data_IF_393714425480
#
_entry.id   IF_393714425480
#
_cell.length_a   1.000
_cell.length_b   1.000
_cell.length_c   1.000
_cell.angle_alpha   90.00
_cell.angle_beta   90.00
_cell.angle_gamma   90.00
#
_symmetry.space_group_name_H-M   'P 1'
#
loop_
_entity.id
_entity.type
_entity.pdbx_description
1 polymer ?
#
# COMPACT_ATOMS: atom_id res chain seq x y z
N UNK A 1 35.76 -23.97 -66.15
CA UNK A 1 34.75 -23.14 -65.30
C UNK A 1 34.78 -23.15 -64.21
N UNK A 2 35.25 -21.49 -63.41
CA UNK A 2 34.67 -21.46 -62.38
C UNK A 2 33.69 -20.90 -61.75
N UNK A 3 32.86 -21.06 -60.78
CA UNK A 3 31.78 -20.68 -60.01
C UNK A 3 32.30 -19.32 -59.25
N UNK A 4 31.87 -18.03 -59.43
CA UNK A 4 32.02 -16.89 -58.86
C UNK A 4 31.17 -17.38 -57.92
N UNK A 5 31.30 -16.98 -56.27
CA UNK A 5 30.44 -16.95 -55.15
C UNK A 5 30.67 -15.48 -54.51
N UNK A 6 29.62 -14.54 -54.74
CA UNK A 6 29.23 -12.99 -54.57
C UNK A 6 29.72 -13.04 -52.72
N UNK A 7 30.44 -12.55 -52.66
CA UNK A 7 30.84 -11.75 -51.15
C UNK A 7 29.18 -10.74 -50.46
N UNK A 8 28.08 -11.07 -50.66
CA UNK A 8 27.18 -10.53 -49.63
C UNK A 8 27.24 -9.65 -48.59
N UNK A 9 27.94 -8.26 -48.70
CA UNK A 9 27.83 -7.53 -47.57
C UNK A 9 26.65 -6.87 -47.25
N UNK A 10 26.36 -7.81 -45.96
CA UNK A 10 25.04 -7.02 -45.21
C UNK A 10 25.95 -5.48 -44.26
N UNK A 11 25.06 -4.39 -45.23
CA UNK A 11 25.07 -3.16 -44.65
C UNK A 11 24.11 -3.15 -43.02
N UNK A 12 24.45 -3.13 -42.10
CA UNK A 12 23.76 -3.44 -40.96
C UNK A 12 23.30 -1.52 -41.01
N UNK A 13 22.38 -1.25 -41.24
CA UNK A 13 21.80 0.05 -40.95
C UNK A 13 21.22 0.29 -39.48
N UNK A 14 22.14 0.48 -38.66
CA UNK A 14 21.86 1.30 -37.61
C UNK A 14 20.61 2.33 -37.85
N UNK A 15 19.46 1.29 -37.32
CA UNK A 15 18.21 2.43 -37.23
C UNK A 15 17.74 3.14 -35.76
N UNK A 16 18.02 4.52 -35.24
CA UNK A 16 18.00 4.91 -34.39
C UNK A 16 16.95 5.00 -34.22
N UNK A 17 15.82 4.31 -33.11
CA UNK A 17 14.76 4.58 -32.34
C UNK A 17 14.94 5.64 -32.04
N UNK A 18 14.36 6.92 -32.87
CA UNK A 18 13.66 7.64 -31.61
C UNK A 18 12.44 7.30 -30.42
N UNK A 19 12.87 8.40 -29.25
CA UNK A 19 11.60 7.80 -27.98
C UNK A 19 10.43 7.86 -28.55
N UNK A 20 9.56 7.25 -28.54
CA UNK A 20 8.22 7.85 -29.03
C UNK A 20 7.31 8.19 -27.59
N UNK A 21 6.88 9.64 -27.99
CA UNK A 21 6.49 10.37 -26.81
C UNK A 21 4.92 9.96 -26.78
N UNK A 22 5.17 9.11 -25.67
CA UNK A 22 3.63 8.86 -25.20
C UNK A 22 2.44 9.98 -25.04
N UNK A 23 0.91 9.78 -25.57
CA UNK A 23 0.22 10.78 -25.42
C UNK A 23 0.46 11.56 -23.97
N UNK A 24 1.14 12.47 -23.90
CA UNK A 24 0.59 13.73 -22.59
C UNK A 24 -0.81 13.27 -22.23
N UNK A 25 -0.59 12.31 -20.51
CA UNK A 25 -2.54 12.70 -20.41
C UNK A 25 -2.37 13.79 -19.35
N UNK A 26 -3.48 14.83 -20.08
CA UNK A 26 -3.91 16.42 -19.09
C UNK A 26 -3.39 15.87 -17.63
N UNK A 27 -2.85 17.23 -17.11
CA UNK A 27 -2.60 16.95 -15.51
C UNK A 27 -4.30 17.78 -15.37
N UNK A 28 -4.77 17.04 -14.75
CA UNK A 28 -5.82 17.45 -13.67
C UNK A 28 -5.27 18.06 -12.66
N UNK A 29 -4.96 19.26 -12.93
CA UNK A 29 -5.11 20.41 -11.76
C UNK A 29 -6.47 20.49 -11.56
N UNK A 30 -7.20 19.97 -11.19
CA UNK A 30 -8.60 20.13 -10.57
C UNK A 30 -8.45 20.06 -8.55
N UNK A 31 -8.17 21.61 -8.97
CA UNK A 31 -8.12 21.99 -7.08
C UNK A 31 -9.55 21.44 -6.77
N UNK A 32 -9.42 19.99 -6.35
CA UNK A 32 -10.50 19.64 -5.14
C UNK A 32 -10.64 20.39 -3.81
N UNK A 33 -11.93 20.82 -3.81
CA UNK A 33 -12.60 21.40 -2.48
C UNK A 33 -11.89 19.82 -1.72
N UNK A 34 -12.06 20.04 -0.44
CA UNK A 34 -12.28 19.24 0.65
C UNK A 34 -13.29 18.64 0.88
N UNK A 35 -13.11 17.57 -0.29
CA UNK A 35 -15.04 16.82 0.48
C UNK A 35 -14.73 16.21 0.62
N UNK A 36 -16.17 15.34 1.26
CA UNK A 36 -16.20 14.17 1.94
C UNK A 36 -15.86 12.88 0.94
N UNK A 37 -15.28 12.21 1.40
CA UNK A 37 -14.66 10.82 1.50
C UNK A 37 -15.75 9.85 1.56
N UNK A 38 -15.90 8.82 0.42
CA UNK A 38 -16.96 7.65 0.59
C UNK A 38 -16.66 6.66 2.51
N UNK A 39 -15.40 7.07 2.61
CA UNK A 39 -15.09 6.27 3.80
C UNK A 39 -15.03 7.21 4.78
N UNK A 40 -15.58 8.72 4.85
CA UNK A 40 -15.39 9.61 6.12
C UNK A 40 -15.79 8.95 7.13
N UNK A 41 -17.36 8.18 7.08
CA UNK A 41 -18.15 7.31 8.11
C UNK A 41 -17.63 6.50 8.52
N UNK A 42 -16.95 5.52 8.32
CA UNK A 42 -15.87 4.12 8.29
C UNK A 42 -14.99 4.69 9.50
N UNK A 43 -14.08 6.06 8.51
CA UNK A 43 -13.20 6.46 9.72
C UNK A 43 -13.87 7.25 10.85
N UNK A 44 -14.39 7.72 10.82
CA UNK A 44 -15.29 8.41 12.23
C UNK A 44 -15.80 6.88 13.11
N UNK A 45 -16.22 5.97 12.33
CA UNK A 45 -16.56 4.63 13.42
C UNK A 45 -15.15 4.21 13.85
N UNK A 46 -14.01 4.30 13.46
CA UNK A 46 -13.11 3.94 13.93
C UNK A 46 -12.77 4.70 15.34
N UNK A 47 -12.57 6.02 15.20
CA UNK A 47 -12.05 6.92 16.00
C UNK A 47 -12.88 6.92 17.05
N UNK A 48 -13.83 6.16 17.25
CA UNK A 48 -14.97 6.36 18.58
C UNK A 48 -14.19 5.45 19.79
N UNK A 49 -14.99 5.66 20.88
CA UNK A 49 -14.16 5.05 22.06
C UNK A 49 -14.62 3.83 22.36
N UNK A 50 -15.76 3.30 21.88
CA UNK A 50 -16.25 1.94 21.85
C UNK A 50 -15.63 1.04 20.19
N UNK A 51 -15.09 0.10 19.94
CA UNK A 51 -14.78 -0.42 18.95
C UNK A 51 -16.04 -0.97 18.37
N UNK A 52 -15.98 -0.52 16.93
CA UNK A 52 -17.31 -1.02 15.68
C UNK A 52 -17.26 -1.98 15.71
N UNK A 53 -18.84 -2.73 14.99
CA UNK A 53 -19.11 -4.21 14.83
C UNK A 53 -18.62 -4.68 14.23
N UNK A 54 -17.74 -4.26 13.23
CA UNK A 54 -16.47 -4.39 12.09
C UNK A 54 -15.27 -4.72 12.49
N UNK A 55 -15.16 -4.03 13.53
CA UNK A 55 -13.67 -3.90 13.62
C UNK A 55 -13.31 -4.65 15.30
N UNK A 56 -11.87 -4.75 15.14
CA UNK A 56 -11.48 -5.14 16.65
C UNK A 56 -10.15 -4.04 16.37
N UNK A 57 -10.05 -3.70 17.78
CA UNK A 57 -8.83 -2.83 18.30
C UNK A 57 -7.48 -3.76 18.41
N UNK A 58 -6.37 -3.61 17.57
CA UNK A 58 -5.40 -4.29 17.93
C UNK A 58 -4.48 -2.84 18.96
N UNK A 59 -4.05 -3.32 19.98
CA UNK A 59 -3.10 -2.64 21.14
C UNK A 59 -1.81 -1.95 20.46
N UNK A 60 -1.32 -0.94 20.18
CA UNK A 60 0.05 -0.37 19.98
C UNK A 60 0.24 0.12 21.43
N UNK A 61 1.72 -0.15 20.82
CA UNK A 61 2.33 0.48 22.74
C UNK A 61 2.57 1.57 22.45
N UNK A 62 2.53 2.88 23.42
CA UNK A 62 2.71 3.93 23.47
C UNK A 62 3.68 4.49 22.85
N UNK A 63 4.20 5.25 21.42
CA UNK A 63 5.19 5.91 21.14
C UNK A 63 5.80 6.55 21.71
N UNK A 64 7.22 6.87 21.54
CA UNK A 64 7.84 7.70 22.20
C UNK A 64 7.38 8.95 22.24
N UNK A 65 8.13 10.17 22.66
CA UNK A 65 7.47 11.57 22.38
C UNK A 65 8.19 11.66 21.22
N UNK A 66 9.67 11.49 20.27
CA UNK A 66 10.28 11.91 19.60
C UNK A 66 9.67 11.24 18.06
N UNK A 67 9.04 9.63 18.57
CA UNK A 67 8.25 9.10 17.45
C UNK A 67 6.71 9.51 16.86
N UNK A 68 5.96 9.77 18.09
CA UNK A 68 4.82 10.69 18.32
C UNK A 68 5.22 12.33 17.54
N UNK A 69 6.38 13.06 17.21
CA UNK A 69 6.65 14.21 16.79
C UNK A 69 7.15 13.88 15.41
N UNK A 70 7.27 13.02 15.14
CA UNK A 70 7.54 12.43 13.45
C UNK A 70 6.55 11.97 13.07
N UNK A 71 5.36 11.11 13.59
CA UNK A 71 4.59 10.78 12.95
C UNK A 71 3.31 11.87 12.87
N UNK A 72 3.46 13.04 13.67
CA UNK A 72 2.50 14.40 13.54
C UNK A 72 3.04 14.90 12.35
N UNK A 73 4.30 15.33 11.92
CA UNK A 73 5.08 16.14 11.11
C UNK A 73 4.84 15.00 9.77
N UNK A 74 4.93 13.17 9.77
CA UNK A 74 4.78 12.51 9.07
C UNK A 74 3.31 12.78 8.42
N UNK A 75 2.36 12.69 8.67
CA UNK A 75 0.73 13.25 8.80
C UNK A 75 0.31 14.67 8.59
N UNK A 76 1.01 15.47 8.37
CA UNK A 76 0.98 17.15 8.22
C UNK A 76 1.94 17.01 6.78
N UNK A 77 3.01 16.11 6.47
CA UNK A 77 3.06 16.07 5.30
C UNK A 77 2.09 15.69 4.51
N UNK A 78 1.60 14.49 5.04
CA UNK A 78 0.72 14.07 4.05
C UNK A 78 -0.25 14.61 3.42
N UNK A 79 -0.61 15.59 4.28
CA UNK A 79 -1.75 16.30 3.93
C UNK A 79 -1.77 17.31 3.31
N UNK A 80 -0.68 17.87 2.67
CA UNK A 80 -0.25 19.11 2.17
C UNK A 80 -0.48 18.74 0.63
N UNK A 81 -1.22 19.72 -0.06
CA UNK A 81 -1.69 19.83 -1.10
C UNK A 81 -1.19 19.50 -2.35
N UNK A 82 0.59 20.01 -2.09
CA UNK A 82 1.44 19.65 -2.80
C UNK A 82 2.73 18.99 -2.30
N UNK A 83 3.00 17.97 -2.33
CA UNK A 83 4.31 17.50 -1.78
C UNK A 83 5.51 17.63 -1.91
N UNK A 84 5.15 18.94 -3.22
CA UNK A 84 6.45 19.82 -3.72
C UNK A 84 6.46 21.05 -2.82
N UNK A 85 5.99 20.92 -1.79
CA UNK A 85 5.62 22.21 -0.69
C UNK A 85 6.79 22.06 0.96
N UNK A 86 8.26 22.68 0.05
CA UNK A 86 9.25 23.37 0.69
C UNK A 86 8.99 23.00 2.49
N UNK A 87 8.82 22.26 3.42
CA UNK A 87 9.00 21.81 4.90
C UNK A 87 10.07 20.90 5.19
N UNK A 88 11.29 20.95 6.02
CA UNK A 88 12.25 20.18 6.08
C UNK A 88 12.80 18.48 6.37
N UNK A 89 12.09 18.51 6.88
CA UNK A 89 12.22 16.74 7.00
C UNK A 89 11.52 16.30 6.24
N UNK A 90 13.21 15.94 5.20
CA UNK A 90 13.25 14.35 4.32
C UNK A 90 12.90 13.21 5.09
N UNK A 91 11.94 12.53 4.85
CA UNK A 91 11.54 11.90 5.80
C UNK A 91 12.31 10.16 4.62
N UNK A 92 12.23 10.65 3.57
CA UNK A 92 12.82 9.66 2.87
C UNK A 92 14.58 9.43 2.40
N UNK A 93 15.10 8.44 2.05
CA UNK A 93 16.87 8.24 2.05
C UNK A 93 16.86 8.15 0.38
N UNK A 94 16.76 9.19 -0.28
CA UNK A 94 16.68 9.46 -1.90
C UNK A 94 17.71 9.22 -2.09
N UNK A 95 19.26 9.25 -1.20
CA UNK A 95 20.40 9.54 -1.40
C UNK A 95 20.88 7.75 -1.50
N UNK A 96 20.46 6.76 -1.01
CA UNK A 96 20.92 5.42 -1.01
C UNK A 96 19.89 4.66 -1.88
N UNK A 97 20.97 4.18 -2.56
CA UNK A 97 20.74 3.26 -4.08
C UNK A 97 20.14 1.58 -2.66
N UNK A 98 18.73 1.90 -2.77
CA UNK A 98 17.61 0.93 -1.97
C UNK A 98 17.38 0.35 -2.94
N UNK A 99 17.20 -0.83 -3.31
CA UNK A 99 16.30 -2.10 -4.13
C UNK A 99 15.35 -3.17 -3.31
N UNK A 100 14.03 -2.81 -3.44
CA UNK A 100 13.06 -3.81 -3.14
C UNK A 100 13.41 -5.34 -3.49
N UNK A 101 13.13 -6.38 -3.16
CA UNK A 101 13.28 -7.26 -3.79
C UNK A 101 11.96 -7.67 -4.88
N UNK A 102 12.33 -8.40 -5.43
CA UNK A 102 11.64 -9.07 -6.64
C UNK A 102 11.95 -10.36 -6.75
N UNK A 103 10.43 -11.16 -7.17
CA UNK A 103 10.26 -12.68 -7.19
C UNK A 103 10.45 -12.97 -8.61
N UNK A 104 11.06 -14.68 -8.37
CA UNK A 104 11.82 -15.19 -9.56
C UNK A 104 11.85 -15.38 -11.31
N UNK A 105 9.81 -15.36 -10.80
CA UNK A 105 9.36 -15.02 -12.15
C UNK A 105 9.78 -13.95 -12.86
N UNK A 106 10.86 -12.79 -12.50
CA UNK A 106 10.96 -11.48 -13.15
C UNK A 106 10.27 -10.30 -13.66
N UNK A 107 8.95 -11.24 -13.20
CA UNK A 107 7.86 -10.29 -13.90
C UNK A 107 6.80 -9.92 -12.24
N UNK A 108 6.86 -10.68 -11.03
CA UNK A 108 6.06 -9.81 -10.31
C UNK A 108 7.43 -9.11 -9.56
N UNK A 109 7.01 -7.40 -9.37
CA UNK A 109 7.19 -6.56 -8.88
C UNK A 109 6.14 -6.53 -7.51
N UNK A 110 6.44 -6.78 -6.42
CA UNK A 110 5.47 -6.40 -5.21
C UNK A 110 5.42 -4.94 -4.92
N UNK A 111 6.59 -4.00 -5.83
CA UNK A 111 6.28 -2.64 -5.39
C UNK A 111 5.76 -2.32 -7.40
N UNK A 112 4.86 -1.25 -7.18
CA UNK A 112 4.59 -0.45 -8.01
C UNK A 112 5.73 -0.57 -9.05
N UNK A 113 6.85 0.81 -8.65
CA UNK A 113 7.79 1.18 -8.82
C UNK A 113 9.19 0.62 -8.98
N UNK A 114 9.34 -0.58 -9.52
CA UNK A 114 10.65 -1.33 -9.19
C UNK A 114 12.24 -0.71 -9.20
N UNK A 115 12.16 0.48 -9.25
CA UNK A 115 13.28 0.98 -8.77
C UNK A 115 12.96 2.70 -8.24
N UNK A 116 11.36 2.64 -7.67
CA UNK A 116 10.80 4.10 -6.86
C UNK A 116 11.13 4.02 -5.73
N UNK A 117 10.88 2.88 -4.76
CA UNK A 117 11.32 2.44 -3.52
C UNK A 117 12.53 2.87 -3.05
N UNK A 118 12.10 3.81 -1.62
CA UNK A 118 13.01 4.27 -0.77
C UNK A 118 13.15 3.95 0.57
N UNK A 119 13.56 4.18 1.33
CA UNK A 119 13.76 3.61 2.79
C UNK A 119 13.28 5.07 3.44
N UNK A 120 13.04 4.97 4.77
CA UNK A 120 12.77 5.77 5.79
C UNK A 120 14.31 6.37 6.00
N UNK A 121 14.25 7.67 6.07
CA UNK A 121 15.96 8.12 6.77
C UNK A 121 15.84 7.80 8.13
N UNK A 122 17.52 7.11 8.16
CA UNK A 122 17.41 6.20 9.70
C UNK A 122 17.51 7.52 10.68
N UNK A 123 17.58 9.00 10.49
CA UNK A 123 17.80 10.21 12.11
C UNK A 123 15.77 9.91 12.01
N UNK A 124 15.29 9.39 11.27
CA UNK A 124 14.08 9.54 11.60
C UNK A 124 13.01 8.09 12.53
N UNK A 125 11.99 8.33 13.23
CA UNK A 125 11.78 6.64 13.95
C UNK A 125 10.81 6.24 13.01
N UNK A 126 10.18 6.59 12.18
CA UNK A 126 9.56 6.08 11.16
C UNK A 126 9.49 5.13 10.59
N UNK A 127 10.17 4.53 9.95
CA UNK A 127 10.91 3.22 9.63
C UNK A 127 10.63 2.06 10.71
N UNK A 128 11.16 2.22 11.11
CA UNK A 128 11.40 1.24 13.03
C UNK A 128 9.66 1.33 13.24
N UNK A 129 9.09 2.21 13.23
CA UNK A 129 7.81 2.21 14.24
C UNK A 129 6.52 1.51 12.95
N UNK A 130 6.57 1.82 11.29
CA UNK A 130 5.86 1.09 10.78
C UNK A 130 6.61 -0.09 10.39
N UNK A 131 7.73 -1.00 10.54
CA UNK A 131 8.22 -2.12 10.70
C UNK A 131 8.07 -2.80 11.86
N UNK A 132 7.87 -2.46 12.95
CA UNK A 132 7.51 -3.22 13.89
C UNK A 132 6.08 -3.36 14.15
N UNK A 133 5.19 -2.54 13.35
CA UNK A 133 3.75 -2.35 13.26
C UNK A 133 3.56 -4.21 12.32
N UNK A 134 4.29 -4.12 11.12
CA UNK A 134 4.24 -5.27 10.15
C UNK A 134 4.65 -6.62 10.99
N UNK A 135 6.12 -6.72 11.71
CA UNK A 135 6.11 -7.70 12.60
C UNK A 135 4.93 -8.20 13.75
N UNK A 136 4.61 -6.98 14.63
CA UNK A 136 3.64 -7.41 15.25
C UNK A 136 2.55 -7.84 15.10
N UNK A 137 1.99 -7.54 13.58
CA UNK A 137 0.54 -8.12 13.05
C UNK A 137 0.63 -9.68 13.14
N UNK A 138 1.22 -9.88 12.62
CA UNK A 138 1.22 -12.08 12.77
C UNK A 138 1.25 -12.19 14.58
N UNK A 139 1.66 -11.80 15.19
CA UNK A 139 2.01 -12.28 16.33
C UNK A 139 0.49 -12.05 17.08
N UNK A 140 0.03 -11.02 16.92
CA UNK A 140 -1.15 -10.12 17.45
C UNK A 140 -2.39 -11.50 16.85
N UNK A 141 -2.10 -11.62 15.36
CA UNK A 141 -3.37 -12.40 15.09
C UNK A 141 -2.92 -13.56 15.29
N UNK A 142 -2.28 -14.23 16.20
CA UNK A 142 -1.66 -16.06 16.23
C UNK A 142 -1.34 -16.49 14.88
N UNK A 143 -0.55 -16.10 14.18
CA UNK A 143 -0.41 -16.62 12.95
C UNK A 143 -1.54 -16.56 12.02
N UNK A 144 -3.00 -16.25 11.58
CA UNK A 144 -3.64 -15.87 10.97
C UNK A 144 -3.56 -15.08 9.72
N UNK A 145 -2.68 -13.86 10.13
CA UNK A 145 -1.93 -13.05 8.86
C UNK A 145 -0.57 -13.24 8.84
N UNK A 146 0.22 -13.65 8.35
CA UNK A 146 1.68 -13.50 7.72
C UNK A 146 2.63 -12.86 7.44
N UNK A 147 3.63 -12.86 7.24
CA UNK A 147 4.35 -12.15 6.53
C UNK A 147 4.98 -12.39 4.90
N UNK A 148 4.93 -12.33 4.12
CA UNK A 148 5.07 -13.18 2.34
C UNK A 148 4.80 -12.36 1.88
N UNK A 149 5.04 -12.75 0.80
CA UNK A 149 4.76 -12.21 -0.62
C UNK A 149 3.57 -12.31 -1.34
N UNK A 150 2.53 -13.36 -0.55
CA UNK A 150 1.42 -13.75 -0.96
C UNK A 150 0.46 -13.09 0.48
N UNK A 151 1.22 -12.79 1.24
CA UNK A 151 0.48 -12.61 2.18
C UNK A 151 0.95 -10.69 3.13
N UNK A 152 0.71 -10.54 4.18
CA UNK A 152 1.15 -9.24 4.47
C UNK A 152 2.76 -8.66 4.09
N UNK A 153 2.41 -7.92 3.11
CA UNK A 153 3.81 -7.19 2.71
C UNK A 153 3.57 -5.70 2.28
N UNK A 154 2.66 -5.09 2.18
CA UNK A 154 2.53 -3.80 2.04
C UNK A 154 1.72 -2.97 2.70
N UNK A 155 1.24 -1.82 2.33
CA UNK A 155 0.46 -0.84 2.95
C UNK A 155 0.33 0.47 2.09
N UNK A 156 -1.35 0.91 1.68
CA UNK A 156 -1.21 1.76 1.01
C UNK A 156 -1.78 3.59 2.55
N UNK A 157 -1.04 4.09 1.99
CA UNK A 157 -1.07 5.54 2.73
C UNK A 157 -1.73 6.51 2.40
N UNK A 158 -3.01 6.58 3.05
CA UNK A 158 -3.93 7.90 2.13
C UNK A 158 -3.76 8.98 3.13
N UNK A 159 -4.28 10.00 2.88
CA UNK A 159 -4.65 11.37 3.22
C UNK A 159 -5.77 11.50 3.08
N UNK A 160 -6.72 12.29 4.46
CA UNK A 160 -8.36 12.56 4.37
C UNK A 160 -7.91 14.09 4.59
N UNK A 161 -8.22 14.89 3.86
CA UNK A 161 -8.45 16.32 4.20
C UNK A 161 -9.52 17.00 5.08
N UNK A 162 -9.94 15.96 4.60
CA UNK A 162 -11.83 16.40 5.57
C UNK A 162 -11.40 16.35 7.08
N UNK A 163 -11.00 14.96 7.29
CA UNK A 163 -10.74 14.57 8.67
C UNK A 163 -9.48 15.32 9.19
N UNK A 164 -8.69 15.95 8.79
CA UNK A 164 -7.42 16.36 8.56
C UNK A 164 -6.81 14.76 9.65
N UNK A 165 -6.92 13.85 9.16
CA UNK A 165 -6.41 12.53 9.01
C UNK A 165 -5.57 11.69 8.25
N UNK A 166 -4.49 11.16 8.67
CA UNK A 166 -3.50 10.08 7.75
C UNK A 166 -3.76 8.97 8.07
N UNK A 167 -3.78 7.56 7.28
CA UNK A 167 -3.85 6.37 7.92
C UNK A 167 -2.87 5.64 6.53
N UNK A 168 -3.12 4.16 7.04
CA UNK A 168 -1.73 3.65 5.70
C UNK A 168 -3.07 2.02 6.02
N UNK A 169 -3.55 1.51 5.27
CA UNK A 169 -4.00 0.42 4.55
C UNK A 169 -3.40 -0.87 4.30
N UNK A 170 -3.57 -1.56 5.57
CA UNK A 170 -2.51 -3.14 5.10
C UNK A 170 -3.79 -4.16 4.53
N UNK A 171 -2.87 -4.69 3.51
CA UNK A 171 -3.43 -5.88 2.83
C UNK A 171 -2.53 -7.13 3.45
N UNK A 172 -3.66 -8.13 3.55
CA UNK A 172 -3.34 -9.76 4.08
C UNK A 172 -3.45 -10.13 3.09
N UNK A 173 -3.25 -11.36 2.78
CA UNK A 173 -3.67 -12.25 2.14
C UNK A 173 -4.13 -12.03 0.22
N UNK A 174 -3.13 -10.88 -0.12
CA UNK A 174 -3.73 -10.57 -1.74
C UNK A 174 -3.38 -11.53 -2.52
N UNK A 175 -2.63 -12.32 -2.57
CA UNK A 175 -2.87 -13.36 -3.98
C UNK A 175 -2.92 -15.07 -3.60
N UNK A 176 -4.77 -15.17 -3.34
CA UNK A 176 -4.67 -16.41 -2.91
C UNK A 176 -4.33 -17.36 -4.31
N UNK A 177 -4.21 -18.47 -3.86
CA UNK A 177 -3.87 -19.68 -4.75
C UNK A 177 -4.82 -19.72 -5.95
N UNK A 178 -4.77 -19.84 -7.24
CA UNK A 178 -5.67 -20.13 -8.02
C UNK A 178 -6.41 -21.69 -7.88
N UNK A 179 -7.66 -21.59 -7.93
CA UNK A 179 -8.56 -22.80 -7.34
C UNK A 179 -9.53 -22.31 -8.95
N UNK A 180 -9.71 -23.03 -9.35
CA UNK A 180 -11.00 -22.77 -10.94
C UNK A 180 -12.27 -22.77 -9.92
N UNK A 181 -12.39 -24.18 -9.26
CA UNK A 181 -13.68 -24.58 -8.24
C UNK A 181 -14.42 -23.65 -7.31
N UNK A 182 -12.95 -22.72 -6.58
CA UNK A 182 -13.85 -22.13 -5.72
C UNK A 182 -13.09 -20.39 -5.61
N UNK A 183 -12.08 -20.08 -6.74
CA UNK A 183 -11.09 -19.03 -6.46
C UNK A 183 -10.76 -18.55 -7.88
N UNK A 184 -11.76 -18.80 -8.80
CA UNK A 184 -11.18 -19.01 -10.22
C UNK A 184 -10.33 -16.99 -11.00
N UNK A 185 -10.10 -16.82 -10.21
CA UNK A 185 -9.18 -15.32 -10.36
C UNK A 185 -7.82 -15.41 -10.78
N UNK A 186 -7.85 -15.09 -11.81
CA UNK A 186 -6.32 -14.62 -12.62
C UNK A 186 -5.48 -13.02 -11.84
N UNK A 187 -4.81 -13.28 -10.97
CA UNK A 187 -4.09 -12.03 -9.71
C UNK A 187 -2.83 -11.85 -11.01
N UNK A 188 -2.68 -12.44 -11.46
CA UNK A 188 -1.35 -12.44 -12.20
C UNK A 188 0.15 -12.95 -11.75
N UNK A 189 1.12 -12.36 -12.14
CA UNK A 189 2.83 -13.35 -12.05
C UNK A 189 2.66 -13.20 -10.58
N UNK A 190 2.24 -12.53 -9.42
CA UNK A 190 2.27 -12.14 -7.94
C UNK A 190 1.53 -13.10 -7.45
N UNK A 191 0.45 -14.19 -8.09
CA UNK A 191 -0.01 -15.35 -7.02
C UNK A 191 0.35 -16.67 -7.71
N UNK A 192 1.44 -16.60 -8.62
CA UNK A 192 2.35 -17.64 -8.94
C UNK A 192 2.72 -18.38 -8.12
N UNK A 193 2.93 -19.43 -7.76
CA UNK A 193 3.16 -20.47 -6.79
C UNK A 193 3.02 -20.04 -5.26
N UNK A 194 1.58 -19.26 -5.54
CA UNK A 194 0.78 -18.78 -3.71
C UNK A 194 0.12 -20.29 -3.22
N UNK A 195 0.58 -20.43 -1.96
CA UNK A 195 0.30 -21.29 -1.42
C UNK A 195 -0.88 -21.13 -0.73
N UNK A 196 -2.02 -20.27 -0.61
CA UNK A 196 -2.99 -18.80 0.02
C UNK A 196 -4.49 -19.53 0.02
N UNK A 197 -4.49 -20.53 0.38
CA UNK A 197 -6.02 -21.21 -0.28
C UNK A 197 -7.15 -20.08 0.15
N UNK A 198 -7.79 -19.79 -0.46
CA UNK A 198 -9.29 -18.75 -0.45
C UNK A 198 -10.03 -19.44 0.42
N UNK A 199 -10.32 -18.71 1.13
CA UNK A 199 -11.84 -19.17 2.18
C UNK A 199 -12.49 -17.95 2.67
N UNK A 200 -13.82 -17.58 2.48
CA UNK A 200 -14.09 -16.51 2.35
C UNK A 200 -14.33 -15.38 3.75
N UNK A 201 -14.54 -16.31 4.42
CA UNK A 201 -14.85 -16.26 6.04
C UNK A 201 -13.17 -15.40 6.42
N UNK A 202 -11.91 -16.21 6.00
CA UNK A 202 -10.56 -15.46 6.36
C UNK A 202 -10.54 -14.36 5.23
N UNK A 203 -10.76 -14.04 3.83
CA UNK A 203 -10.66 -12.83 3.17
C UNK A 203 -11.44 -11.73 3.92
N UNK A 204 -12.33 -11.99 4.29
CA UNK A 204 -13.24 -10.52 4.84
C UNK A 204 -12.58 -10.19 6.10
N UNK A 205 -11.55 -10.72 6.55
CA UNK A 205 -10.72 -9.89 7.38
C UNK A 205 -9.32 -9.94 6.94
N UNK A 206 -9.09 -9.72 6.03
CA UNK A 206 -7.34 -8.98 5.33
C UNK A 206 -7.44 -7.97 4.92
N UNK A 207 -8.28 -7.01 5.74
CA UNK A 207 -7.58 -5.01 6.18
C UNK A 207 -7.58 -5.12 7.34
N UNK A 208 -6.07 -4.56 7.24
CA UNK A 208 -5.90 -3.45 8.80
C UNK A 208 -5.53 -2.03 8.27
N UNK A 209 -5.95 -1.09 9.36
CA UNK A 209 -6.51 0.28 9.42
C UNK A 209 -5.64 1.09 10.37
N UNK A 210 -4.49 1.40 9.75
CA UNK A 210 -3.86 2.23 10.97
C UNK A 210 -4.18 3.51 10.73
N UNK A 211 -4.20 4.41 11.54
CA UNK A 211 -4.40 5.61 11.66
C UNK A 211 -4.34 6.85 12.72
N UNK A 212 -3.59 7.95 12.13
CA UNK A 212 -3.50 9.06 13.02
C UNK A 212 -4.33 10.40 12.88
N UNK A 213 -5.35 10.93 14.01
CA UNK A 213 -5.95 12.04 13.47
C UNK A 213 -5.46 13.38 14.14
N UNK A 214 -6.39 14.78 13.83
CA UNK A 214 -5.62 15.65 13.92
C UNK A 214 -5.35 15.96 15.96
N UNK A 215 -5.53 15.06 16.55
CA UNK A 215 -5.19 15.28 17.92
C UNK A 215 -4.10 14.21 18.22
N UNK A 216 -3.44 13.86 17.24
CA UNK A 216 -2.48 12.71 17.36
C UNK A 216 -2.68 11.87 17.74
N UNK A 217 -4.29 11.07 18.04
CA UNK A 217 -4.72 10.04 18.32
C UNK A 217 -3.86 9.08 17.23
N UNK A 218 -3.43 7.80 18.12
CA UNK A 218 -2.74 6.56 16.82
C UNK A 218 -3.89 5.80 17.13
N UNK A 219 -4.22 4.62 16.04
CA UNK A 219 -5.05 3.35 16.05
C UNK A 219 -4.58 2.89 15.56
N UNK A 220 -5.17 0.99 15.48
CA UNK A 220 -4.59 0.42 14.83
C UNK A 220 -5.66 -0.68 14.99
N UNK A 221 -6.61 -1.33 13.93
CA UNK A 221 -7.77 -1.68 13.56
C UNK A 221 -7.71 -3.02 12.25
N UNK A 222 -8.33 -3.93 12.95
CA UNK A 222 -8.51 -5.60 11.97
C UNK A 222 -9.64 -5.29 11.80
N UNK A 223 -10.03 -5.62 10.66
CA UNK A 223 -11.61 -4.68 9.93
C UNK A 223 -12.08 -6.11 9.05
N UNK A 224 -13.63 -6.60 9.70
CA UNK A 224 -14.09 -7.80 9.08
C UNK A 224 -15.40 -7.10 7.93
N UNK A 225 -14.60 -7.12 6.92
CA UNK A 225 -15.44 -6.52 5.77
C UNK A 225 -16.77 -7.11 5.44
N UNK A 226 -17.28 -8.17 6.17
CA UNK A 226 -18.17 -8.99 5.83
C UNK A 226 -19.61 -8.61 6.56
N UNK A 227 -18.90 -7.54 7.74
CA UNK A 227 -20.23 -6.91 8.42
C UNK A 227 -21.21 -6.29 8.42
N UNK A 228 -22.21 -6.44 8.44
CA UNK A 228 -23.70 -5.59 7.94
C UNK A 228 -23.78 -4.78 9.24
N UNK A 229 -23.64 -3.65 8.78
CA UNK A 229 -23.66 -2.20 10.11
C UNK A 229 -25.19 -1.98 10.39
N UNK A 230 -26.06 -1.93 9.63
CA UNK A 230 -26.64 -0.87 9.35
C UNK A 230 -27.01 0.59 8.99
N UNK A 231 -25.31 1.00 9.12
CA UNK A 231 -25.54 2.51 8.75
C UNK A 231 -25.14 1.98 7.02
N UNK A 232 -25.62 2.34 6.05
CA UNK A 232 -25.63 2.73 4.73
C UNK A 232 -24.11 3.35 3.97
N UNK A 233 -23.57 4.07 4.55
CA UNK A 233 -22.28 5.02 4.61
C UNK A 233 -21.29 4.02 4.46
N UNK A 234 -21.33 3.48 6.25
CA UNK A 234 -20.78 2.21 6.31
C UNK A 234 -20.55 1.07 5.53
N UNK A 235 -21.83 0.66 5.51
CA UNK A 235 -21.81 -0.35 4.76
C UNK A 235 -21.45 -0.47 3.08
N UNK A 236 -21.66 0.73 2.62
CA UNK A 236 -21.06 0.79 0.89
C UNK A 236 -19.12 0.67 1.10
N UNK A 237 -18.55 1.50 1.97
CA UNK A 237 -17.04 1.12 1.91
C UNK A 237 -16.77 -0.19 2.59
N UNK A 238 -17.70 -1.27 3.45
CA UNK A 238 -17.87 -3.00 3.80
C UNK A 238 -18.64 -3.38 2.32
N UNK A 239 -18.19 -4.77 2.43
CA UNK A 239 -18.13 -5.37 1.33
C UNK A 239 -17.09 -5.76 0.56
N UNK A 240 -17.21 -6.18 -0.81
CA UNK A 240 -16.09 -6.11 -1.68
C UNK A 240 -16.33 -7.79 -1.97
N UNK A 241 -17.45 -8.83 -2.26
CA UNK A 241 -17.15 -10.30 -2.40
C UNK A 241 -16.55 -10.29 -3.86
N UNK A 242 -16.00 -11.25 -3.83
CA UNK A 242 -14.84 -12.39 -3.51
C UNK A 242 -13.82 -12.19 -2.21
N UNK A 243 -13.29 -10.82 -3.26
CA UNK A 243 -11.80 -10.06 -2.68
C UNK A 243 -12.51 -9.09 -1.36
N UNK A 244 -13.08 -8.92 -0.83
CA UNK A 244 -13.06 -8.06 0.38
C UNK A 244 -11.86 -7.00 0.35
N UNK A 245 -11.28 -6.65 -0.55
CA UNK A 245 -10.42 -5.76 -0.38
C UNK A 245 -11.25 -4.30 -0.08
N UNK A 246 -10.45 -3.73 0.71
CA UNK A 246 -10.51 -2.00 1.14
C UNK A 246 -10.02 -0.83 0.27
N UNK A 247 -10.66 -0.24 -0.67
CA UNK A 247 -10.29 0.40 -1.41
C UNK A 247 -9.81 1.89 -0.53
N UNK A 248 -8.51 2.01 -0.66
CA UNK A 248 -7.82 3.43 0.39
C UNK A 248 -8.28 4.21 0.08
N UNK A 249 -8.76 4.69 -1.55
CA UNK A 249 -9.02 5.98 -2.75
C UNK A 249 -10.46 5.95 -1.64
N UNK A 250 -11.57 5.47 -1.14
CA UNK A 250 -12.22 5.88 -0.54
C UNK A 250 -12.08 6.80 0.69
N UNK A 251 -10.68 6.14 1.56
CA UNK A 251 -10.72 6.66 2.63
C UNK A 251 -9.75 8.03 2.67
N UNK A 252 -9.51 8.44 1.30
CA UNK A 252 -8.23 10.23 1.11
C UNK A 252 -7.54 9.96 -0.09
N UNK A 253 -7.09 10.87 0.07
CA UNK A 253 -5.99 10.54 -1.43
C UNK A 253 -5.33 9.87 -1.13
N UNK A 254 -4.52 9.09 -1.82
CA UNK A 254 -3.46 7.96 -2.06
C UNK A 254 -2.53 8.57 -2.37
N UNK A 255 -1.44 8.66 -1.73
CA UNK A 255 -0.32 9.22 -1.69
C UNK A 255 1.22 8.27 -1.63
N UNK A 256 1.28 7.19 -1.18
CA UNK A 256 2.40 6.27 -1.01
C UNK A 256 2.13 4.66 -0.99
N UNK A 257 3.09 3.82 -1.04
CA UNK A 257 2.66 2.47 -0.95
C UNK A 257 4.09 1.65 -0.07
N UNK A 258 4.18 1.76 1.03
CA UNK A 258 4.54 0.63 2.06
C UNK A 258 4.76 -0.53 1.51
N UNK A 259 6.16 -0.96 1.60
CA UNK A 259 6.58 -2.17 1.33
C UNK A 259 7.48 -2.97 2.54
N UNK A 260 7.24 -3.97 3.11
CA UNK A 260 7.77 -4.68 3.93
C UNK A 260 8.13 -6.32 3.67
N UNK A 261 9.42 -6.65 3.49
CA UNK A 261 8.95 -8.43 3.69
C UNK A 261 9.72 -8.85 5.49
N UNK A 262 9.87 -10.22 5.56
CA UNK A 262 10.44 -9.96 6.88
C UNK A 262 12.28 -10.37 6.28
N UNK A 263 12.72 -9.82 7.01
CA UNK A 263 14.39 -9.85 6.61
C UNK A 263 14.44 -8.39 6.03
N UNK A 264 13.84 -7.79 5.58
CA UNK A 264 14.17 -6.53 4.46
C UNK A 264 14.17 -5.38 5.14
N UNK A 265 14.67 -4.03 5.30
CA UNK A 265 13.99 -2.30 5.63
C UNK A 265 12.84 -2.37 4.96
N UNK A 266 11.87 -1.10 5.65
CA UNK A 266 10.73 -0.81 4.93
C UNK A 266 10.87 0.29 3.74
N UNK A 267 10.73 -0.18 2.64
CA UNK A 267 10.55 0.70 1.63
C UNK A 267 9.05 1.22 1.63
N UNK A 268 9.01 2.50 0.90
CA UNK A 268 8.02 3.52 0.70
C UNK A 268 8.59 3.88 -0.68
N UNK A 269 6.78 3.84 -2.15
CA UNK A 269 6.77 4.35 -3.27
C UNK A 269 6.29 5.54 -3.02
N UNK A 270 6.45 6.73 -3.23
CA UNK A 270 5.13 7.90 -3.25
C UNK A 270 4.78 8.15 -5.23
N UNK A 271 3.37 8.79 -4.87
CA UNK A 271 2.94 8.57 -6.02
C UNK A 271 2.63 10.20 -6.89
#
# INVERSE_FOLDING_TARGET
MRPFAVILVALVAAVAASPVRGPTRPRNTASASAGAYPGDAFLRALDKTSAPKFAVKIGLGAPSATTRRHLSQFRDAALAENINVTQPVDFLDETRQFKYPSFDHNKCQLSKDGNGVVPFVASTTLGTYFENIFQMIPTWTKGAIKLSRFDLFHGHLFANPATKSAGVVFHAKEYPADNTADFPYDLGFCQVDSNLNFVEKVMRKRNLVWTMDSSDKISLWWIDMGVKTGDQAVDGVLGGEPFYTLFEDTLGHVIADFYYLEGSELGISLY
#
